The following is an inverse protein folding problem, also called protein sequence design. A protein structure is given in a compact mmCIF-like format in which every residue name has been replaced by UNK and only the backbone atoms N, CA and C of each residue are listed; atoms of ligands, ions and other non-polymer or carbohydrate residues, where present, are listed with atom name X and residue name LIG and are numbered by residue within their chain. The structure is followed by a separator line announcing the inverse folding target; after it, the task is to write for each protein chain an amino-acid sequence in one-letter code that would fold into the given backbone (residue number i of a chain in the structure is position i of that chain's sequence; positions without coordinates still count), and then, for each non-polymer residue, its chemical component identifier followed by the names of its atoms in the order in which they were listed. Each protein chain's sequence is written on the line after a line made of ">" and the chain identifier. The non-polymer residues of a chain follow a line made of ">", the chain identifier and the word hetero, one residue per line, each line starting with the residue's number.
data_IF_820992125169
#
_entry.id   IF_820992125169
#
_cell.length_a   1.000
_cell.length_b   1.000
_cell.length_c   1.000
_cell.angle_alpha   90.00
_cell.angle_beta   90.00
_cell.angle_gamma   90.00
#
_symmetry.space_group_name_H-M   'P 1'
#
loop_
_entity.id
_entity.type
_entity.pdbx_description
1 polymer ?
#
# COMPACT_ATOMS: atom_id res chain seq x y z
N UNK A 1 5.28 11.27 -27.74
CA UNK A 1 5.68 12.59 -26.96
C UNK A 1 5.93 12.47 -25.95
N UNK A 2 6.57 11.55 -24.68
CA UNK A 2 7.36 11.60 -23.97
C UNK A 2 9.10 11.93 -23.83
N UNK A 3 9.55 11.37 -25.15
CA UNK A 3 10.92 11.28 -25.14
C UNK A 3 11.33 12.85 -25.29
N UNK A 4 11.22 13.78 -25.66
CA UNK A 4 11.32 15.59 -26.24
C UNK A 4 11.54 16.34 -24.89
N UNK A 5 10.56 15.58 -23.43
CA UNK A 5 10.49 16.28 -22.21
C UNK A 5 12.01 15.90 -21.72
N UNK A 6 12.50 14.67 -21.63
CA UNK A 6 13.09 13.77 -20.86
C UNK A 6 14.56 14.71 -21.66
N UNK A 7 15.00 14.53 -22.47
CA UNK A 7 15.60 14.81 -22.87
C UNK A 7 16.31 16.57 -23.35
N UNK A 8 15.39 17.64 -23.21
CA UNK A 8 15.57 18.75 -22.74
C UNK A 8 16.07 19.19 -21.41
N UNK A 9 15.49 18.21 -20.85
CA UNK A 9 15.76 18.69 -19.26
C UNK A 9 17.23 18.08 -18.53
N UNK A 10 17.49 17.02 -19.19
CA UNK A 10 18.97 15.85 -19.06
C UNK A 10 20.18 16.68 -19.76
N UNK A 11 19.91 17.66 -20.82
CA UNK A 11 20.88 18.02 -21.48
C UNK A 11 21.51 19.32 -20.96
N UNK A 12 21.27 19.86 -20.01
CA UNK A 12 22.02 20.81 -19.01
C UNK A 12 22.25 21.18 -17.67
N UNK A 13 22.01 19.97 -16.81
CA UNK A 13 23.35 19.21 -15.39
C UNK A 13 22.93 17.73 -15.60
N UNK A 14 24.32 17.85 -14.71
CA UNK A 14 24.16 16.55 -13.77
C UNK A 14 23.20 16.83 -12.24
N UNK A 15 23.35 17.90 -11.78
CA UNK A 15 22.22 17.74 -10.75
C UNK A 15 20.79 17.85 -10.94
N UNK A 16 20.63 18.53 -11.98
CA UNK A 16 19.09 18.25 -12.58
C UNK A 16 18.75 16.62 -12.42
N UNK A 17 19.62 15.59 -13.03
CA UNK A 17 19.64 14.59 -13.53
C UNK A 17 19.46 13.56 -11.81
N UNK A 18 20.13 13.88 -11.04
CA UNK A 18 20.25 13.20 -9.57
C UNK A 18 18.67 13.52 -9.10
N UNK A 19 18.56 15.16 -8.73
CA UNK A 19 17.90 15.81 -7.96
C UNK A 19 15.84 15.37 -8.42
N UNK A 20 16.24 14.88 -9.91
CA UNK A 20 14.61 14.57 -10.36
C UNK A 20 14.70 12.97 -10.24
N UNK A 21 15.81 12.25 -10.22
CA UNK A 21 15.82 10.64 -9.75
C UNK A 21 15.47 10.19 -8.24
N UNK A 22 16.00 11.29 -7.18
CA UNK A 22 15.45 11.73 -6.10
C UNK A 22 14.21 12.14 -6.07
N UNK A 23 13.79 13.00 -6.42
CA UNK A 23 12.53 13.57 -6.23
C UNK A 23 11.68 12.27 -6.65
N UNK A 24 11.82 11.87 -7.99
CA UNK A 24 10.72 10.63 -8.38
C UNK A 24 11.00 9.63 -7.56
N UNK A 25 12.24 9.25 -6.69
CA UNK A 25 12.19 8.01 -5.33
C UNK A 25 11.07 8.10 -4.44
N UNK A 26 11.60 9.86 -4.04
CA UNK A 26 10.77 10.35 -3.14
C UNK A 26 9.00 10.25 -3.09
N UNK A 27 8.84 10.78 -4.46
CA UNK A 27 7.27 10.71 -4.75
C UNK A 27 6.83 9.09 -4.40
N UNK A 28 7.21 8.28 -5.09
CA UNK A 28 6.79 6.58 -5.21
C UNK A 28 6.75 6.19 -3.89
N UNK A 29 8.05 6.39 -3.01
CA UNK A 29 7.84 6.17 -1.18
C UNK A 29 6.51 6.58 -0.55
N UNK A 30 6.67 8.10 -1.01
CA UNK A 30 5.63 8.69 -0.02
C UNK A 30 3.69 8.33 -0.58
N UNK A 31 4.01 8.41 -1.86
CA UNK A 31 2.62 7.57 -2.54
C UNK A 31 2.36 6.20 -2.13
N UNK A 32 3.49 5.48 -2.06
CA UNK A 32 3.28 3.87 -1.53
C UNK A 32 3.19 4.24 0.44
N UNK A 33 3.82 4.64 1.21
CA UNK A 33 3.72 4.55 2.48
C UNK A 33 2.29 5.55 2.71
N UNK A 34 1.73 6.40 2.14
CA UNK A 34 0.46 6.81 2.65
C UNK A 34 -0.89 6.03 2.16
N UNK A 35 -0.87 4.93 0.68
CA UNK A 35 -1.77 3.96 0.34
C UNK A 35 -1.45 3.21 1.79
N UNK A 36 -0.10 2.51 1.99
CA UNK A 36 -0.76 1.59 3.15
C UNK A 36 -1.25 2.27 4.44
N UNK A 37 -0.57 3.48 4.84
CA UNK A 37 -1.29 3.77 6.09
C UNK A 37 -3.06 4.11 6.04
N UNK A 38 -3.75 4.44 5.09
CA UNK A 38 -4.30 4.36 4.63
C UNK A 38 -5.30 2.92 4.64
N UNK A 39 -4.95 2.08 3.96
CA UNK A 39 -5.39 0.78 4.15
C UNK A 39 -5.25 -0.46 5.35
N UNK A 40 -3.90 0.46 5.76
CA UNK A 40 -4.15 -0.48 7.46
C UNK A 40 -5.06 0.47 8.19
N UNK A 41 -5.20 1.47 8.38
CA UNK A 41 -6.21 1.98 9.06
C UNK A 41 -7.37 1.36 8.85
N UNK A 42 -7.81 1.40 7.74
CA UNK A 42 -9.59 0.39 6.89
C UNK A 42 -9.56 -0.86 7.59
N UNK A 43 -8.34 -1.86 7.34
CA UNK A 43 -7.97 -3.12 7.60
C UNK A 43 -8.40 -2.98 9.28
N UNK A 44 -7.64 -2.27 10.32
CA UNK A 44 -8.33 -2.90 11.64
C UNK A 44 -9.33 -2.15 11.56
N UNK A 45 -10.16 -1.23 11.11
CA UNK A 45 -11.61 -1.40 11.59
C UNK A 45 -12.62 -2.16 11.01
N UNK A 46 -12.30 -3.48 9.57
CA UNK A 46 -12.81 -4.52 9.06
C UNK A 46 -12.41 -5.76 10.58
N UNK A 47 -11.13 -5.72 11.35
CA UNK A 47 -11.01 -6.72 11.77
C UNK A 47 -11.73 -6.55 13.43
N UNK A 48 -11.84 -5.58 13.77
CA UNK A 48 -13.49 -5.37 14.98
C UNK A 48 -14.77 -5.54 14.06
N UNK A 49 -14.87 -4.90 13.21
CA UNK A 49 -16.20 -5.41 12.94
C UNK A 49 -16.53 -7.12 12.55
N UNK A 50 -15.50 -7.75 12.01
CA UNK A 50 -14.89 -9.05 11.88
C UNK A 50 -15.51 -9.90 13.30
N UNK A 51 -14.77 -9.40 14.22
CA UNK A 51 -15.03 -10.08 15.43
C UNK A 51 -16.68 -9.74 16.29
N UNK A 52 -16.72 -8.44 16.03
CA UNK A 52 -18.33 -8.52 16.58
C UNK A 52 -19.87 -8.86 15.65
N UNK A 53 -19.35 -9.72 14.07
CA UNK A 53 -19.83 -10.10 13.56
C UNK A 53 -19.74 -11.31 13.68
N UNK A 54 -18.43 -11.72 14.18
CA UNK A 54 -18.52 -13.48 14.94
C UNK A 54 -19.70 -13.90 16.17
N UNK A 55 -19.59 -12.66 16.93
CA UNK A 55 -19.73 -12.28 18.31
C UNK A 55 -21.50 -12.98 18.26
N UNK A 56 -21.98 -12.46 16.61
CA UNK A 56 -23.78 -12.16 16.88
C UNK A 56 -23.59 -14.14 16.71
N UNK A 57 -23.02 -14.61 16.15
CA UNK A 57 -23.15 -16.12 15.52
C UNK A 57 -23.37 -17.11 16.99
N UNK A 58 -22.14 -16.66 17.48
CA UNK A 58 -22.08 -17.61 18.96
C UNK A 58 -23.38 -17.03 20.02
N UNK A 59 -23.78 -15.68 19.93
CA UNK A 59 -24.99 -15.62 20.81
C UNK A 59 -25.85 -16.46 20.52
N UNK A 60 -26.27 -16.24 19.08
CA UNK A 60 -27.10 -16.68 18.42
C UNK A 60 -27.30 -18.06 19.06
N UNK A 61 -26.46 -18.91 19.06
CA UNK A 61 -26.06 -20.24 19.59
C UNK A 61 -26.40 -20.40 20.82
N UNK A 62 -25.84 -19.58 21.66
CA UNK A 62 -25.97 -19.60 22.95
C UNK A 62 -26.89 -18.87 23.36
N UNK A 63 -27.95 -18.52 22.96
CA UNK A 63 -29.21 -18.14 23.24
C UNK A 63 -30.18 -19.49 23.25
N UNK A 64 -30.55 -20.16 21.74
CA UNK A 64 -30.80 -21.11 21.57
C UNK A 64 -30.15 -22.70 22.57
N UNK A 65 -29.05 -22.53 22.92
CA UNK A 65 -28.56 -23.61 23.86
C UNK A 65 -29.28 -23.18 25.41
N UNK A 66 -28.94 -21.91 25.73
CA UNK A 66 -29.74 -21.87 26.81
C UNK A 66 -31.23 -21.95 26.86
N UNK A 67 -32.34 -21.62 26.13
CA UNK A 67 -33.46 -22.38 26.07
C UNK A 67 -33.67 -23.44 26.07
N UNK A 68 -33.13 -24.40 25.35
CA UNK A 68 -32.93 -26.03 25.65
C UNK A 68 -32.89 -26.49 26.30
N UNK A 69 -31.53 -25.79 26.93
CA UNK A 69 -31.16 -26.22 28.59
C UNK A 69 -32.57 -25.91 29.77
N UNK A 70 -33.15 -24.80 29.58
CA UNK A 70 -33.80 -24.65 30.45
C UNK A 70 -35.02 -25.64 30.40
N UNK A 71 -35.61 -26.03 28.72
CA UNK A 71 -36.71 -26.81 29.01
C UNK A 71 -36.45 -28.04 29.16
N UNK A 72 -35.55 -28.85 29.09
CA UNK A 72 -34.84 -29.86 29.82
C UNK A 72 -34.77 -29.85 31.39
N UNK A 73 -34.45 -29.19 31.80
CA UNK A 73 -34.23 -28.73 33.35
C UNK A 73 -35.70 -28.52 34.18
N UNK A 74 -36.83 -28.41 33.46
CA UNK A 74 -38.03 -27.76 33.58
C UNK A 74 -38.24 -26.94 34.20
N UNK A 75 -37.21 -25.65 33.83
CA UNK A 75 -37.27 -24.37 34.29
C UNK A 75 -37.63 -23.15 34.11
N UNK A 76 -38.37 -21.88 34.62
CA UNK A 76 -38.58 -20.89 34.13
C UNK A 76 -37.52 -20.30 33.08
N UNK A 77 -37.92 -20.02 31.92
CA UNK A 77 -36.88 -19.67 30.68
C UNK A 77 -35.86 -18.17 31.79
N UNK A 78 -34.56 -18.56 31.78
CA UNK A 78 -34.09 -17.85 33.18
C UNK A 78 -33.57 -16.40 32.55
N UNK A 79 -33.29 -15.47 34.04
CA UNK A 79 -32.59 -14.34 33.51
C UNK A 79 -31.72 -14.01 32.32
N UNK A 80 -30.65 -15.42 32.31
CA UNK A 80 -29.64 -15.77 31.67
C UNK A 80 -29.87 -15.65 29.74
N UNK A 81 -31.40 -16.20 29.39
CA UNK A 81 -31.97 -16.13 28.03
C UNK A 81 -31.56 -14.26 27.44
N UNK A 82 -32.51 -13.43 28.39
CA UNK A 82 -32.55 -12.43 28.11
C UNK A 82 -31.32 -11.66 28.58
N UNK A 83 -30.23 -11.68 29.39
CA UNK A 83 -29.16 -11.74 29.27
C UNK A 83 -28.16 -11.71 27.90
N UNK A 84 -28.55 -13.04 26.77
CA UNK A 84 -27.90 -12.92 25.84
C UNK A 84 -28.80 -12.09 24.56
N UNK A 85 -29.66 -12.12 24.88
CA UNK A 85 -30.78 -11.60 23.83
C UNK A 85 -29.98 -9.88 24.15
N UNK A 86 -30.51 -9.06 25.47
CA UNK A 86 -29.48 -8.19 25.23
C UNK A 86 -28.16 -7.72 25.22
N UNK A 87 -27.46 -9.09 25.27
CA UNK A 87 -26.09 -8.87 24.75
C UNK A 87 -25.89 -9.17 23.14
N UNK A 88 -26.88 -9.28 22.43
CA UNK A 88 -26.99 -9.63 20.77
C UNK A 88 -27.41 -8.14 20.59
N UNK A 89 -28.23 -7.80 21.11
CA UNK A 89 -28.59 -6.44 20.04
C UNK A 89 -27.77 -5.64 20.90
N UNK A 90 -26.87 -5.45 22.03
CA UNK A 90 -25.58 -4.53 22.21
C UNK A 90 -24.76 -4.86 20.69
N UNK A 91 -24.70 -6.15 20.68
CA UNK A 91 -23.69 -6.03 19.60
C UNK A 91 -23.95 -5.87 18.11
N UNK A 92 -25.39 -5.94 17.76
CA UNK A 92 -25.67 -5.85 16.30
C UNK A 92 -25.80 -4.37 16.15
N UNK A 93 -25.98 -3.12 17.05
CA UNK A 93 -25.86 -2.00 17.00
C UNK A 93 -24.17 -1.40 17.60
N UNK A 94 -23.26 -2.01 17.94
CA UNK A 94 -21.66 -1.98 17.78
C UNK A 94 -21.36 -0.91 17.00
N UNK A 95 -20.39 0.21 17.40
CA UNK A 95 -20.25 1.23 16.28
C UNK A 95 -19.03 0.28 15.78
N UNK A 96 -18.45 -0.53 15.46
CA UNK A 96 -17.75 -1.19 14.67
C UNK A 96 -18.54 -1.85 13.39
N UNK A 97 -19.35 -1.87 13.32
CA UNK A 97 -20.66 -2.43 12.39
C UNK A 97 -21.21 -1.39 11.53
N UNK A 98 -21.35 -0.19 12.79
CA UNK A 98 -22.08 1.06 11.97
C UNK A 98 -21.24 1.80 11.36
N UNK A 99 -19.93 1.85 11.43
CA UNK A 99 -19.01 2.63 11.33
C UNK A 99 -18.59 1.96 9.56
N UNK A 100 -19.00 0.59 9.11
CA UNK A 100 -18.81 0.35 7.74
C UNK A 100 -19.46 0.33 7.07
N UNK A 101 -21.13 0.45 7.65
CA UNK A 101 -22.53 0.76 7.01
C UNK A 101 -22.01 2.16 6.48
N UNK A 102 -21.42 3.26 7.55
CA UNK A 102 -21.95 4.74 7.30
C UNK A 102 -20.66 4.97 5.94
N UNK A 103 -19.39 4.42 6.15
CA UNK A 103 -18.55 4.44 4.97
C UNK A 103 -19.05 4.14 3.78
N UNK A 104 -19.80 3.21 3.83
CA UNK A 104 -20.29 2.39 2.26
C UNK A 104 -22.04 1.91 2.55
N UNK A 105 -22.48 2.85 2.25
CA UNK A 105 -24.02 2.87 3.21
C UNK A 105 -25.25 1.99 1.36
N UNK A 106 -24.52 1.69 0.78
CA UNK A 106 -25.11 1.07 -0.39
C UNK A 106 -23.98 -0.42 -0.91
N UNK A 107 -23.23 -0.90 -0.05
CA UNK A 107 -22.20 -2.22 -0.22
C UNK A 107 -23.32 -3.07 0.63
N UNK A 108 -22.65 -4.86 -0.47
CA UNK A 108 -23.39 -5.88 -0.13
C UNK A 108 -23.27 -5.91 1.62
N UNK A 109 -22.21 -5.49 2.02
CA UNK A 109 -22.21 -5.64 3.56
C UNK A 109 -23.50 -5.08 4.52
N UNK A 110 -23.77 -3.73 3.78
CA UNK A 110 -24.97 -3.36 4.30
C UNK A 110 -26.57 -3.81 3.88
N UNK A 111 -26.58 -3.96 2.80
CA UNK A 111 -27.87 -4.87 2.46
C UNK A 111 -27.81 -5.89 3.38
N UNK A 112 -26.73 -7.13 3.22
CA UNK A 112 -26.54 -8.43 4.68
C UNK A 112 -26.59 -8.12 5.78
N UNK A 113 -26.44 -6.74 5.82
CA UNK A 113 -26.42 -6.47 7.75
C UNK A 113 -28.19 -6.02 7.75
N UNK A 114 -28.55 -5.25 7.05
CA UNK A 114 -30.28 -4.63 6.94
C UNK A 114 -31.27 -6.28 7.02
N UNK A 115 -30.25 -7.09 6.08
CA UNK A 115 -31.07 -8.20 5.88
C UNK A 115 -31.39 -8.93 7.63
N UNK A 116 -30.14 -8.90 7.86
CA UNK A 116 -30.13 -9.30 9.37
C UNK A 116 -29.97 -8.97 10.97
N UNK A 117 -30.29 -7.71 10.50
CA UNK A 117 -31.34 -6.90 11.62
C UNK A 117 -32.73 -7.27 11.73
N UNK A 118 -33.12 -7.13 10.16
CA UNK A 118 -34.86 -7.23 9.77
C UNK A 118 -34.84 -8.86 10.82
N UNK A 119 -33.98 -9.87 10.04
CA UNK A 119 -34.50 -11.16 10.44
C UNK A 119 -34.78 -11.77 12.33
N UNK A 120 -33.41 -10.69 12.52
CA UNK A 120 -33.45 -10.63 14.32
C UNK A 120 -34.76 -10.46 14.91
N UNK A 121 -35.56 -8.91 13.97
CA UNK A 121 -36.66 -8.39 14.85
C UNK A 121 -37.75 -9.00 14.32
N UNK A 122 -38.19 -9.84 13.18
CA UNK A 122 -39.09 -9.80 12.84
C UNK A 122 -39.57 -11.73 12.95
N UNK A 123 -38.51 -12.29 13.32
CA UNK A 123 -38.30 -13.51 13.44
C UNK A 123 -37.44 -14.62 14.40
N UNK A 124 -36.47 -14.19 15.05
CA UNK A 124 -35.69 -14.78 15.81
C UNK A 124 -36.31 -14.21 17.06
N UNK A 125 -36.48 -12.92 17.19
CA UNK A 125 -36.88 -12.43 18.62
C UNK A 125 -38.13 -12.68 19.11
N UNK A 126 -39.61 -12.88 18.31
CA UNK A 126 -40.61 -12.53 18.56
C UNK A 126 -40.69 -14.45 18.74
N UNK A 127 -40.22 -14.87 18.24
CA UNK A 127 -39.97 -16.43 18.34
C UNK A 127 -39.49 -17.23 20.39
N UNK A 128 -38.48 -16.44 20.52
CA UNK A 128 -37.78 -16.38 21.80
C UNK A 128 -38.90 -15.69 22.70
N UNK A 129 -39.19 -14.69 22.36
CA UNK A 129 -40.12 -13.96 23.22
C UNK A 129 -41.44 -15.02 23.52
N UNK A 130 -42.06 -15.36 22.24
CA UNK A 130 -42.92 -16.29 22.66
C UNK A 130 -42.77 -17.24 23.43
N UNK A 131 -41.78 -18.12 23.30
CA UNK A 131 -41.26 -19.01 24.26
C UNK A 131 -40.91 -18.61 25.76
N UNK A 132 -40.56 -17.55 25.96
CA UNK A 132 -40.28 -16.76 26.94
C UNK A 132 -41.69 -16.76 28.05
N UNK A 133 -43.18 -16.44 26.87
CA UNK A 133 -44.38 -16.24 27.49
C UNK A 133 -45.25 -17.02 27.68
N UNK A 134 -44.62 -18.20 26.91
CA UNK A 134 -45.60 -19.50 27.27
C UNK A 134 -45.59 -20.36 28.84
N UNK A 135 -44.89 -19.80 29.05
CA UNK A 135 -44.36 -20.15 30.70
C UNK A 135 -44.13 -21.73 30.67
N UNK A 136 -43.23 -22.00 32.20
CA UNK A 136 -42.94 -23.55 31.93
C UNK A 136 -43.72 -25.01 31.76
N UNK A 137 -43.27 -26.19 31.15
CA UNK A 137 -42.34 -25.91 30.18
C UNK A 137 -42.64 -25.81 28.79
N UNK A 138 -41.93 -24.87 28.12
CA UNK A 138 -41.93 -24.69 27.11
C UNK A 138 -42.34 -25.42 25.84
N UNK A 139 -43.24 -25.39 25.01
CA UNK A 139 -43.39 -26.50 23.78
C UNK A 139 -42.56 -27.03 23.18
N UNK A 140 -42.23 -28.25 22.96
CA UNK A 140 -41.47 -29.27 22.48
C UNK A 140 -41.39 -28.77 20.93
N UNK A 141 -42.56 -28.18 20.31
CA UNK A 141 -42.67 -28.08 18.78
C UNK A 141 -42.16 -26.20 18.57
N UNK A 142 -42.69 -25.37 19.63
CA UNK A 142 -42.19 -24.17 19.50
C UNK A 142 -40.18 -24.35 19.66
N UNK A 143 -39.87 -24.88 20.84
CA UNK A 143 -38.38 -25.11 20.56
C UNK A 143 -37.38 -25.56 19.19
N UNK A 144 -38.38 -26.68 19.06
CA UNK A 144 -37.64 -27.07 17.53
C UNK A 144 -38.00 -26.12 16.10
N UNK A 145 -39.00 -25.21 16.43
CA UNK A 145 -39.29 -24.11 15.40
C UNK A 145 -38.18 -22.71 15.83
N UNK A 146 -37.97 -23.00 16.81
CA UNK A 146 -36.82 -21.95 17.25
C UNK A 146 -35.42 -22.59 16.62
N UNK A 147 -35.37 -23.77 16.82
CA UNK A 147 -33.80 -23.90 16.21
C UNK A 147 -33.70 -24.50 14.97
N UNK A 148 -34.75 -24.14 13.96
CA UNK A 148 -34.77 -24.29 12.81
C UNK A 148 -34.39 -22.59 12.48
N UNK A 149 -35.30 -21.79 13.33
CA UNK A 149 -34.89 -20.20 12.75
C UNK A 149 -33.55 -20.08 13.11
N UNK A 150 -33.27 -20.19 14.06
CA UNK A 150 -31.99 -20.35 14.90
C UNK A 150 -30.62 -20.64 13.48
N UNK A 151 -30.98 -21.82 13.14
CA UNK A 151 -29.28 -22.24 12.08
C UNK A 151 -30.03 -21.85 10.64
N UNK A 152 -31.17 -21.25 10.27
CA UNK A 152 -30.88 -20.46 9.49
C UNK A 152 -30.50 -19.17 9.14
N UNK A 153 -30.95 -18.39 10.62
CA UNK A 153 -30.62 -16.87 10.32
C UNK A 153 -28.59 -17.03 11.02
N UNK A 154 -28.48 -18.00 12.03
CA UNK A 154 -26.61 -18.17 11.56
C UNK A 154 -25.77 -18.43 10.18
N UNK A 155 -26.71 -19.13 9.46
CA UNK A 155 -26.07 -18.85 7.92
C UNK A 155 -26.20 -17.52 7.45
N UNK A 156 -27.17 -16.83 7.69
CA UNK A 156 -27.37 -15.26 7.46
C UNK A 156 -26.10 -14.14 7.96
N UNK A 157 -25.54 -14.81 9.33
CA UNK A 157 -24.37 -14.17 10.25
C UNK A 157 -23.29 -14.99 9.65
N UNK A 158 -23.36 -15.82 9.26
CA UNK A 158 -22.24 -16.52 8.25
C UNK A 158 -21.89 -15.52 6.63
N UNK A 159 -22.55 -15.37 5.79
CA UNK A 159 -22.92 -14.50 4.66
C UNK A 159 -22.26 -13.12 5.04
N UNK A 160 -22.63 -12.53 6.25
CA UNK A 160 -22.59 -10.91 7.10
C UNK A 160 -21.04 -10.99 7.34
N UNK A 161 -20.45 -12.01 7.94
CA UNK A 161 -18.79 -12.30 8.35
C UNK A 161 -18.07 -12.45 6.82
N UNK A 162 -18.48 -13.24 6.05
CA UNK A 162 -17.84 -13.67 4.94
C UNK A 162 -17.76 -12.60 4.14
N UNK A 163 -18.81 -11.51 3.79
CA UNK A 163 -18.70 -10.07 3.22
C UNK A 163 -17.29 -9.43 3.41
N UNK A 164 -17.07 -9.38 4.86
CA UNK A 164 -16.54 -8.46 5.42
C UNK A 164 -14.85 -9.12 5.31
N UNK A 165 -14.88 -10.24 5.56
CA UNK A 165 -13.96 -10.78 5.11
C UNK A 165 -12.93 -10.83 3.58
N UNK A 166 -13.96 -11.22 3.03
CA UNK A 166 -14.02 -11.41 1.63
C UNK A 166 -13.38 -9.61 0.64
N UNK A 167 -14.00 -8.82 1.24
CA UNK A 167 -13.73 -7.12 1.04
C UNK A 167 -12.63 -6.53 2.02
N UNK A 168 -12.22 -7.01 3.30
CA UNK A 168 -10.75 -7.00 3.47
C UNK A 168 -10.03 -8.09 2.59
N UNK A 169 -9.94 -8.75 2.17
CA UNK A 169 -9.33 -9.40 1.48
C UNK A 169 -8.39 -8.83 0.49
N UNK A 170 -9.69 -8.58 -0.46
CA UNK A 170 -9.64 -7.71 -1.73
C UNK A 170 -8.72 -6.86 -1.89
N UNK A 171 -9.11 -5.37 -0.81
CA UNK A 171 -8.46 -4.67 -0.57
C UNK A 171 -7.35 -4.65 0.59
N UNK A 172 -6.79 -5.82 0.54
CA UNK A 172 -5.20 -6.42 0.87
C UNK A 172 -4.53 -6.63 -0.19
N UNK A 173 -5.26 -7.33 -1.32
CA UNK A 173 -4.67 -8.07 -2.78
C UNK A 173 -3.77 -6.50 -3.24
N UNK A 174 -5.11 -5.88 -3.61
CA UNK A 174 -5.41 -4.33 -4.63
C UNK A 174 -4.26 -3.50 -3.59
N UNK A 175 -3.43 -3.35 -2.72
CA UNK A 175 -2.60 -2.82 -1.64
C UNK A 175 -1.02 -3.80 -2.04
N UNK A 176 -1.30 -5.16 -1.87
CA UNK A 176 0.11 -5.84 -2.56
C UNK A 176 0.54 -4.99 -3.88
N UNK A 177 -0.84 -5.35 -4.41
CA UNK A 177 -0.16 -4.98 -6.09
C UNK A 177 0.23 -3.31 -6.31
N UNK A 178 -0.41 -3.14 -5.60
CA UNK A 178 0.43 -1.23 -5.35
C UNK A 178 1.98 -1.41 -5.39
N UNK A 179 1.81 -1.71 -4.09
CA UNK A 179 3.10 -1.67 -3.54
C UNK A 179 3.80 -2.37 -4.29
N UNK A 180 3.98 -3.64 -4.81
CA UNK A 180 4.49 -4.58 -5.74
C UNK A 180 4.80 -3.90 -7.36
N UNK A 181 3.93 -2.72 -7.89
CA UNK A 181 4.36 -1.57 -9.19
C UNK A 181 5.18 -0.70 -8.39
N UNK A 182 5.13 -0.14 -7.31
CA UNK A 182 5.84 0.80 -6.52
C UNK A 182 6.76 0.43 -6.32
N UNK A 183 7.81 -0.62 -5.87
CA UNK A 183 8.66 -1.24 -6.07
C UNK A 183 9.17 -1.45 -7.60
N UNK A 184 8.98 -2.10 -8.58
CA UNK A 184 9.27 -2.30 -9.61
C UNK A 184 9.53 -1.15 -10.78
N UNK A 185 8.73 -0.05 -10.39
CA UNK A 185 9.22 1.30 -10.70
C UNK A 185 9.96 2.46 -9.86
N UNK A 186 10.37 1.75 -8.48
CA UNK A 186 12.08 2.59 -7.74
C UNK A 186 12.96 1.66 -8.46
N UNK A 187 13.07 0.29 -8.70
CA UNK A 187 13.84 -0.19 -9.41
C UNK A 187 14.18 0.29 -10.44
N UNK A 188 13.21 -0.08 -11.43
CA UNK A 188 13.21 1.18 -12.81
C UNK A 188 14.04 2.67 -12.61
N UNK A 189 13.84 3.35 -11.96
CA UNK A 189 14.37 4.55 -11.77
C UNK A 189 15.75 4.20 -11.58
N UNK A 190 15.70 3.46 -10.34
CA UNK A 190 17.52 3.38 -9.94
C UNK A 190 18.50 3.03 -11.06
N UNK A 191 17.87 1.84 -11.92
CA UNK A 191 18.46 1.15 -12.94
C UNK A 191 18.58 2.15 -13.90
N UNK A 192 17.84 3.14 -14.36
CA UNK A 192 17.83 4.31 -15.16
C UNK A 192 18.99 5.19 -15.12
N UNK A 193 19.09 5.43 -13.82
CA UNK A 193 19.82 6.82 -12.87
C UNK A 193 21.01 6.45 -13.13
N UNK A 194 21.91 5.17 -12.93
CA UNK A 194 22.98 4.41 -12.98
C UNK A 194 23.22 4.62 -14.41
N UNK A 195 22.34 4.03 -15.33
CA UNK A 195 22.79 3.97 -16.60
C UNK A 195 23.52 5.35 -17.17
N UNK A 196 22.61 6.20 -16.78
CA UNK A 196 22.70 7.40 -17.54
C UNK A 196 23.84 8.68 -16.36
N UNK A 197 23.74 8.13 -15.28
CA UNK A 197 25.07 8.37 -14.52
C UNK A 197 26.83 8.21 -15.02
N UNK A 198 26.32 6.79 -15.80
CA UNK A 198 27.74 6.30 -15.80
C UNK A 198 27.86 6.14 -17.31
N UNK A 199 26.92 6.83 -17.92
CA UNK A 199 27.30 7.47 -19.48
C UNK A 199 27.53 9.36 -19.47
N UNK A 200 27.00 9.71 -18.66
CA UNK A 200 27.10 11.32 -18.24
C UNK A 200 27.84 11.80 -17.61
N UNK A 201 28.62 10.66 -16.70
CA UNK A 201 29.22 11.67 -15.67
C UNK A 201 30.77 10.42 -15.53
N UNK A 202 30.18 9.42 -15.44
CA UNK A 202 31.50 8.37 -15.08
C UNK A 202 32.32 8.48 -16.55
N UNK A 203 32.11 7.81 -17.49
CA UNK A 203 32.95 7.94 -19.06
C UNK A 203 33.37 9.10 -19.27
N UNK A 204 33.10 10.15 -19.34
CA UNK A 204 33.72 11.30 -19.35
C UNK A 204 34.24 12.13 -18.72
N UNK A 205 34.55 11.64 -16.90
CA UNK A 205 35.08 11.79 -15.93
C UNK A 205 36.67 10.68 -16.11
N UNK A 206 36.15 9.72 -16.80
CA UNK A 206 37.60 8.87 -16.42
C UNK A 206 38.74 9.03 -17.95
N UNK A 207 37.76 9.59 -18.99
CA UNK A 207 38.42 9.94 -20.17
C UNK A 207 38.96 11.64 -20.02
N UNK A 208 38.92 12.06 -18.95
CA UNK A 208 39.60 13.83 -18.24
C UNK A 208 40.97 13.28 -17.98
N UNK A 209 40.82 11.90 -17.16
CA UNK A 209 41.56 11.82 -16.08
C UNK A 209 42.39 10.63 -16.58
N UNK A 210 42.33 10.03 -17.92
CA UNK A 210 43.14 9.28 -19.05
C UNK A 210 44.23 10.32 -19.14
N UNK A 211 43.12 11.46 -20.09
CA UNK A 211 43.79 12.42 -21.29
C UNK A 211 44.78 13.60 -20.11
N UNK A 212 44.67 13.74 -19.00
CA UNK A 212 45.47 14.31 -17.68
C UNK A 212 46.52 13.56 -17.50
N UNK A 213 46.63 12.36 -17.13
CA UNK A 213 47.75 11.39 -17.05
C UNK A 213 48.82 11.10 -18.11
N UNK A 214 48.44 11.30 -19.43
CA UNK A 214 49.39 11.56 -20.65
C UNK A 214 49.56 12.95 -20.49
N UNK A 215 49.17 13.62 -20.31
CA UNK A 215 50.14 15.25 -20.19
C UNK A 215 50.70 15.31 -19.49
N UNK A 216 50.69 14.39 -18.07
CA UNK A 216 51.81 14.37 -16.69
C UNK A 216 53.03 13.67 -17.59
N UNK A 217 52.71 12.61 -18.35
CA UNK A 217 53.37 11.69 -19.38
C UNK A 217 54.56 12.63 -20.22
N UNK A 218 54.30 14.15 -20.50
CA UNK A 218 54.80 14.75 -21.66
C UNK A 218 54.06 14.74 -22.93
N UNK A 219 53.08 13.79 -22.98
CA UNK A 219 52.19 13.76 -24.35
C UNK A 219 51.59 14.91 -24.77
N UNK A 220 51.89 16.43 -24.63
CA UNK A 220 51.15 17.27 -24.90
C UNK A 220 49.98 17.54 -26.28
N UNK A 221 49.76 16.30 -26.63
CA UNK A 221 49.14 16.23 -28.01
C UNK A 221 47.43 15.14 -27.39
N UNK A 222 47.76 15.11 -26.15
CA UNK A 222 46.00 14.31 -25.67
C UNK A 222 44.96 15.59 -25.46
N UNK A 223 43.79 15.25 -25.91
CA UNK A 223 42.27 15.85 -25.98
C UNK A 223 41.70 15.11 -25.32
N UNK A 224 40.47 15.61 -24.92
CA UNK A 224 39.34 15.01 -24.97
C UNK A 224 38.21 15.31 -26.13
N UNK A 225 37.64 14.18 -26.18
CA UNK A 225 36.17 14.56 -26.69
C UNK A 225 35.37 14.85 -26.68
N UNK A 226 34.66 14.23 -25.23
CA UNK A 226 33.97 14.99 -24.45
C UNK A 226 33.71 16.59 -24.37
N UNK A 227 33.17 17.25 -25.48
CA UNK A 227 32.68 18.98 -25.35
C UNK A 227 31.27 19.37 -25.31
N UNK A 228 30.80 19.91 -24.48
CA UNK A 228 29.21 19.84 -24.46
C UNK A 228 29.47 21.41 -23.72
N UNK A 229 27.57 21.41 -23.45
CA UNK A 229 27.24 22.68 -22.71
C UNK A 229 26.76 21.95 -21.49
N UNK A 230 27.14 21.17 -21.12
CA UNK A 230 27.16 20.57 -19.20
C UNK A 230 28.00 20.78 -18.70
N UNK A 231 28.06 20.43 -17.46
CA UNK A 231 29.44 20.85 -16.47
C UNK A 231 30.99 20.46 -17.21
N UNK A 232 30.73 18.65 -17.36
CA UNK A 232 31.64 17.82 -17.69
C UNK A 232 32.01 18.45 -18.76
N UNK A 233 31.13 18.67 -19.89
CA UNK A 233 30.95 18.95 -21.65
C UNK A 233 32.10 20.99 -21.65
N UNK A 234 31.87 21.36 -20.80
CA UNK A 234 32.98 23.08 -20.30
C UNK A 234 34.14 22.43 -19.61
N UNK A 235 33.76 21.66 -18.68
CA UNK A 235 35.56 21.08 -18.22
C UNK A 235 36.51 20.20 -19.42
N UNK A 236 35.83 19.30 -20.07
CA UNK A 236 36.00 18.97 -21.31
C UNK A 236 36.95 20.08 -22.33
N UNK A 237 36.46 21.14 -22.18
CA UNK A 237 36.39 22.88 -23.29
C UNK A 237 37.61 23.26 -22.85
N UNK A 238 37.90 23.52 -20.98
CA UNK A 238 38.37 24.50 -20.71
C UNK A 238 39.66 23.43 -20.83
N UNK A 239 40.01 21.65 -20.13
CA UNK A 239 40.67 21.33 -20.29
C UNK A 239 42.12 21.47 -21.95
N UNK A 240 41.09 21.21 -22.77
CA UNK A 240 41.48 21.00 -24.10
C UNK A 240 42.33 22.49 -24.20
N UNK A 241 41.60 23.59 -23.83
CA UNK A 241 42.02 25.33 -24.59
C UNK A 241 43.51 25.43 -22.93
N UNK A 242 43.77 25.03 -22.04
CA UNK A 242 44.75 24.79 -21.37
C UNK A 242 46.22 24.13 -21.43
N UNK A 243 45.41 22.55 -22.68
CA UNK A 243 46.70 21.71 -23.39
C UNK A 243 47.30 22.40 -24.35
N UNK A 244 46.12 23.12 -25.09
CA UNK A 244 46.91 24.12 -26.36
C UNK A 244 47.93 24.81 -25.81
N UNK A 245 47.72 25.65 -25.02
CA UNK A 245 48.43 26.95 -24.58
C UNK A 245 49.70 26.16 -24.07
N UNK A 246 49.50 24.95 -23.23
CA UNK A 246 50.80 24.58 -22.79
C UNK A 246 51.83 24.01 -23.33
N UNK A 247 51.05 23.36 -25.11
CA UNK A 247 51.96 22.29 -25.99
C UNK A 247 52.72 24.05 -26.86
N UNK A 248 51.64 24.92 -27.06
CA UNK A 248 52.34 26.23 -27.62
C UNK A 248 53.66 26.79 -26.50
N UNK A 249 53.56 26.58 -25.37
CA UNK A 249 54.33 27.38 -24.57
C UNK A 249 55.72 26.80 -24.68
N UNK A 250 55.76 25.34 -24.74
CA UNK A 250 56.66 24.12 -25.16
C UNK A 250 57.13 24.24 -26.46
N UNK A 251 56.33 24.23 -27.46
CA UNK A 251 57.68 24.79 -28.57
C UNK A 251 58.25 26.15 -28.86
N UNK A 252 57.44 27.17 -27.91
CA UNK A 252 58.41 28.58 -27.90
C UNK A 252 59.55 28.07 -27.37
N UNK A 253 60.00 27.32 -26.33
CA UNK A 253 61.13 27.17 -25.44
C UNK A 253 61.83 26.30 -26.30
N UNK A 254 61.34 25.57 -27.00
CA UNK A 254 62.08 24.68 -27.63
C UNK A 254 62.62 25.75 -29.19
N UNK A 255 62.42 26.28 -29.67
CA UNK A 255 62.47 27.10 -30.38
C UNK A 255 63.49 27.79 -30.42
N UNK A 256 63.32 28.97 -29.13
CA UNK A 256 64.15 29.69 -28.53
C UNK A 256 65.78 29.28 -27.67
N UNK A 257 65.49 27.68 -27.46
CA UNK A 257 66.90 26.59 -27.04
C UNK A 257 67.30 27.12 -28.28
N UNK A 258 67.03 26.10 -29.39
CA UNK A 258 67.68 26.07 -30.60
C UNK A 258 68.27 27.20 -31.34
N UNK A 259 67.47 28.02 -31.13
CA UNK A 259 68.16 29.77 -31.87
C UNK A 259 69.24 30.40 -30.85
N UNK A 260 69.31 29.71 -29.74
CA UNK A 260 70.56 30.02 -28.98
C UNK A 260 71.86 29.23 -28.94
N UNK A 261 71.59 27.43 -29.35
CA UNK A 261 72.64 27.07 -29.06
C UNK A 261 72.98 26.80 -30.67
N UNK A 262 72.25 27.50 -31.69
CA UNK A 262 73.32 27.40 -33.15
C UNK A 262 74.04 28.40 -33.24
#
# INVERSE_FOLDING_TARGET
>A
MTGRLFDGLARRSILWLVALAMAALTLIGLAGMSTSVLVAETVQGSASAINVAGSLRRLTHRMASLVVADVLEEKVATERVLASVREFEESLVHPALLRVIERTPDSVFAATYRGAEAAWRLSVKPRVDAILTEGPPPSREGVAALLTEVDAFVEQLNTLVAVLEFDTEERIGDLRQILALAIGLTLFVVVLALVLLQRRVYRPLNALLLAANRIAAGDLSAQVSHTGRNELGQLGTAFNTMTGELSKLYRDLESRVEAKTA
#
